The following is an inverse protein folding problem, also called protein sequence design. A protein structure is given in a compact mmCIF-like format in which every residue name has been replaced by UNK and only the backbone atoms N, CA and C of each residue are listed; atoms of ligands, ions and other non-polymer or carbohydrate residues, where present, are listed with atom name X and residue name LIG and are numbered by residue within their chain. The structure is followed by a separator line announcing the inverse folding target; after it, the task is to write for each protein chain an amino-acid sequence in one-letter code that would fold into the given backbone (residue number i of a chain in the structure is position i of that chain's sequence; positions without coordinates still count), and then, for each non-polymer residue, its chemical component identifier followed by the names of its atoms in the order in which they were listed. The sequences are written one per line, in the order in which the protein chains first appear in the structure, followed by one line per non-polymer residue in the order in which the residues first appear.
data_IF_238924467109
#
_entry.id   IF_238924467109
#
_cell.length_a   1.000
_cell.length_b   1.000
_cell.length_c   1.000
_cell.angle_alpha   90.00
_cell.angle_beta   90.00
_cell.angle_gamma   90.00
#
_symmetry.space_group_name_H-M   'P 1'
#
loop_
_entity.id
_entity.type
_entity.pdbx_description
1 polymer ?
#
# COMPACT_ATOMS: atom_id res chain seq x y z
N UNK A 1 16.75 -25.61 29.49
CA UNK A 1 15.56 -24.54 28.80
C UNK A 1 14.36 -25.13 29.19
N UNK A 2 13.35 -25.05 30.06
CA UNK A 2 12.03 -25.39 30.41
C UNK A 2 10.79 -25.99 28.91
N UNK A 3 10.63 -27.24 28.60
CA UNK A 3 9.38 -27.05 27.57
C UNK A 3 7.96 -26.34 27.85
N UNK A 4 8.02 -25.80 28.67
CA UNK A 4 6.80 -24.75 29.03
C UNK A 4 7.17 -23.45 28.93
N UNK A 5 8.58 -23.06 28.46
CA UNK A 5 8.97 -22.13 28.34
C UNK A 5 8.97 -21.86 26.22
N UNK A 6 9.69 -22.96 25.74
CA UNK A 6 9.59 -23.85 24.57
C UNK A 6 8.42 -23.39 24.02
N UNK A 7 7.65 -24.18 24.50
CA UNK A 7 5.94 -24.12 23.86
C UNK A 7 5.17 -22.39 23.92
N UNK A 8 5.70 -22.13 25.36
CA UNK A 8 5.20 -20.27 25.16
C UNK A 8 5.89 -19.34 23.96
N UNK A 9 7.18 -19.10 24.01
CA UNK A 9 7.82 -18.51 23.02
C UNK A 9 7.26 -19.30 21.41
N UNK A 10 6.99 -20.63 20.89
CA UNK A 10 6.58 -20.98 20.05
C UNK A 10 5.02 -20.24 19.54
N UNK A 11 4.26 -20.27 20.87
CA UNK A 11 2.93 -19.84 20.39
C UNK A 11 2.66 -18.49 20.19
N UNK A 12 4.02 -17.35 20.88
CA UNK A 12 3.42 -16.37 20.62
C UNK A 12 4.40 -15.64 19.41
N UNK A 13 5.36 -16.33 18.91
CA UNK A 13 5.68 -16.22 17.28
C UNK A 13 4.67 -16.21 16.34
N UNK A 14 3.56 -17.44 16.51
CA UNK A 14 2.51 -17.89 15.96
C UNK A 14 1.53 -16.37 16.01
N UNK A 15 1.65 -15.86 16.85
CA UNK A 15 0.54 -14.38 16.95
C UNK A 15 0.99 -13.17 15.63
N UNK A 16 2.54 -13.05 15.81
CA UNK A 16 3.13 -11.88 15.04
C UNK A 16 3.09 -12.96 13.39
N UNK A 17 3.32 -13.70 13.53
CA UNK A 17 3.01 -14.80 12.23
C UNK A 17 1.25 -14.66 11.98
N UNK A 18 0.14 -14.58 12.34
CA UNK A 18 -0.53 -14.46 12.53
C UNK A 18 -1.03 -13.05 11.70
N UNK A 19 -0.76 -11.95 12.36
CA UNK A 19 -0.91 -10.72 12.10
C UNK A 19 -0.19 -10.48 10.73
N UNK A 20 0.82 -11.23 9.92
CA UNK A 20 1.62 -10.84 8.87
C UNK A 20 0.62 -11.66 8.06
N UNK A 21 -0.11 -13.08 8.00
CA UNK A 21 -0.83 -13.34 7.16
C UNK A 21 -2.24 -12.65 7.15
N UNK A 22 -2.58 -11.90 8.07
CA UNK A 22 -3.64 -10.78 7.83
C UNK A 22 -3.61 -9.53 6.99
N UNK A 23 -1.77 -9.41 7.12
CA UNK A 23 -1.42 -7.87 5.91
C UNK A 23 -1.17 -8.69 5.00
N UNK A 24 -0.83 -9.78 4.86
CA UNK A 24 -0.47 -10.43 3.86
C UNK A 24 -2.33 -10.74 2.46
N UNK A 25 -3.10 -11.09 3.65
CA UNK A 25 -4.32 -10.97 3.08
C UNK A 25 -4.73 -9.93 2.39
N UNK A 26 -5.00 -8.62 3.44
CA UNK A 26 -5.20 -7.72 2.95
C UNK A 26 -4.10 -6.73 1.60
N UNK A 27 -3.18 -6.87 1.55
CA UNK A 27 -2.10 -6.81 0.48
C UNK A 27 -2.49 -7.42 -0.74
N UNK A 28 -3.13 -8.35 -0.93
CA UNK A 28 -3.58 -9.00 -2.23
C UNK A 28 -5.31 -8.51 -2.44
N UNK A 29 -5.71 -7.69 -1.58
CA UNK A 29 -7.39 -7.75 -1.92
C UNK A 29 -7.10 -6.41 -1.95
N UNK A 30 -5.81 -5.67 -1.81
CA UNK A 30 -6.19 -4.00 -2.27
C UNK A 30 -5.54 -4.49 -3.74
N UNK A 31 -4.68 -5.54 -3.98
CA UNK A 31 -4.15 -5.16 -5.49
C UNK A 31 -5.06 -5.70 -6.31
N UNK A 32 -5.82 -6.73 -5.78
CA UNK A 32 -7.19 -7.47 -6.86
C UNK A 32 -8.23 -5.91 -6.81
N UNK A 33 -8.39 -5.45 -6.22
CA UNK A 33 -9.47 -4.06 -6.33
C UNK A 33 -9.13 -2.74 -6.63
N UNK A 34 -7.83 -2.85 -6.78
CA UNK A 34 -7.19 -1.33 -7.69
C UNK A 34 -8.12 -0.46 -8.65
N UNK A 35 -8.64 -1.55 -9.30
CA UNK A 35 -9.61 -0.81 -10.01
C UNK A 35 -11.01 0.24 -9.52
N UNK A 36 -11.51 -0.61 -8.05
CA UNK A 36 -12.13 0.18 -7.41
C UNK A 36 -11.43 0.61 -6.13
N UNK A 37 -11.18 2.16 -6.13
CA UNK A 37 -10.61 3.04 -5.14
C UNK A 37 -11.04 2.88 -3.94
N UNK A 38 -12.39 2.95 -3.52
CA UNK A 38 -12.95 2.86 -2.70
C UNK A 38 -12.56 1.73 -1.86
N UNK A 39 -13.22 0.40 -2.26
CA UNK A 39 -12.45 -1.41 -1.46
C UNK A 39 -10.59 -1.06 -1.92
N UNK A 40 -9.85 -0.48 -2.72
CA UNK A 40 -8.73 -0.53 -2.65
C UNK A 40 -7.95 0.55 -1.66
N UNK A 41 -8.86 1.28 -1.41
CA UNK A 41 -7.84 2.18 -0.20
C UNK A 41 -8.49 1.95 1.51
N UNK A 42 -9.80 0.57 1.42
CA UNK A 42 -10.11 0.08 2.67
C UNK A 42 -9.03 -1.17 2.89
N UNK A 43 -8.65 -1.74 1.73
CA UNK A 43 -7.35 -2.96 1.90
C UNK A 43 -6.21 -2.44 2.17
N UNK A 44 -5.78 -0.84 1.45
CA UNK A 44 -4.45 -0.56 1.50
C UNK A 44 -4.62 -0.14 3.31
N UNK A 45 -5.34 0.55 3.86
CA UNK A 45 -5.11 1.16 5.33
C UNK A 45 -5.73 -0.18 6.27
N UNK A 46 -5.96 -1.13 5.84
CA UNK A 46 -6.12 -2.07 6.77
C UNK A 46 -4.58 -3.38 6.40
N UNK A 47 -4.16 -3.47 5.67
CA UNK A 47 -3.01 -3.46 5.68
C UNK A 47 -2.12 -3.11 6.31
N UNK A 48 -1.78 -1.62 5.58
CA UNK A 48 -1.01 -0.89 6.84
C UNK A 48 -1.10 -0.78 7.83
N UNK A 49 -2.76 -0.72 9.09
CA UNK A 49 -2.23 -1.16 9.74
C UNK A 49 -2.40 -2.81 10.66
N UNK A 50 -2.08 -3.95 10.02
CA UNK A 50 -1.97 -4.92 10.13
C UNK A 50 -0.19 -5.12 10.26
N UNK A 51 0.34 -4.16 9.18
CA UNK A 51 1.90 -4.31 9.38
C UNK A 51 2.22 -3.84 10.93
N UNK A 52 1.61 -2.96 11.34
CA UNK A 52 1.82 -2.43 12.76
C UNK A 52 1.71 -2.99 13.61
N UNK A 53 0.13 -3.68 13.44
CA UNK A 53 0.48 -4.65 14.87
C UNK A 53 1.37 -5.95 14.62
N UNK A 54 1.84 -6.42 13.27
CA UNK A 54 3.13 -7.28 13.65
C UNK A 54 4.32 -6.72 14.16
N UNK A 55 4.73 -5.72 13.87
CA UNK A 55 5.80 -5.09 14.74
C UNK A 55 5.51 -4.74 16.45
N UNK A 56 4.24 -4.41 16.66
CA UNK A 56 3.64 -4.18 18.47
C UNK A 56 3.88 -5.56 18.65
N UNK A 57 3.04 -6.76 18.09
CA UNK A 57 3.34 -8.30 18.66
C UNK A 57 4.41 -8.50 19.10
N UNK A 58 5.74 -8.21 17.96
CA UNK A 58 7.51 -8.92 18.24
C UNK A 58 7.86 -7.93 19.45
N UNK A 59 7.56 -6.78 19.38
CA UNK A 59 8.46 -5.54 20.51
C UNK A 59 7.26 -6.14 21.84
N UNK A 60 6.45 -6.37 21.72
CA UNK A 60 5.78 -7.21 23.46
C UNK A 60 6.68 -8.25 23.64
N UNK A 61 6.93 -9.06 23.03
CA UNK A 61 7.67 -10.18 22.86
C UNK A 61 9.12 -10.31 23.01
N UNK A 62 10.03 -8.83 23.05
CA UNK A 62 11.40 -8.78 23.10
C UNK A 62 12.20 -9.60 23.90
N UNK A 63 11.62 -9.82 25.42
CA UNK A 63 12.10 -10.52 26.15
C UNK A 63 12.14 -12.25 25.70
N UNK A 64 11.74 -12.24 25.26
CA UNK A 64 11.63 -14.08 24.85
C UNK A 64 12.42 -14.17 23.60
N UNK A 65 12.78 -13.43 22.66
CA UNK A 65 13.93 -13.31 21.82
C UNK A 65 15.32 -12.88 22.37
N UNK A 66 15.97 -14.00 22.36
CA UNK A 66 18.09 -13.78 21.95
C UNK A 66 18.31 -12.99 21.70
N UNK A 67 19.11 -11.97 21.87
CA UNK A 67 19.37 -10.64 21.71
C UNK A 67 18.29 -9.93 21.00
N UNK A 68 17.61 -9.75 21.64
CA UNK A 68 16.26 -9.16 20.19
C UNK A 68 16.70 -7.72 20.34
N UNK A 69 17.63 -6.64 20.57
CA UNK A 69 17.67 -5.35 20.51
C UNK A 69 18.23 -5.57 19.62
N UNK A 70 19.74 -6.08 19.66
CA UNK A 70 20.73 -6.41 18.31
C UNK A 70 19.98 -6.63 17.17
N UNK A 71 18.78 -7.64 17.39
CA UNK A 71 18.85 -8.05 15.71
C UNK A 71 18.25 -7.17 15.15
N UNK A 72 16.85 -6.66 16.10
CA UNK A 72 15.76 -5.65 15.36
C UNK A 72 15.80 -4.21 15.22
N UNK A 73 17.78 -4.04 15.69
CA UNK A 73 17.78 -2.82 15.37
C UNK A 73 18.14 -2.43 14.24
N UNK A 74 19.11 -3.48 13.62
CA UNK A 74 19.41 -3.46 11.93
C UNK A 74 18.04 -3.41 11.04
N UNK A 75 16.71 -4.50 11.79
CA UNK A 75 15.96 -4.24 10.93
C UNK A 75 15.21 -2.59 11.32
N UNK A 76 15.03 -1.99 11.78
CA UNK A 76 14.73 -1.07 12.25
C UNK A 76 15.02 -0.06 11.31
N UNK A 77 17.01 0.51 11.52
CA UNK A 77 17.83 1.09 10.66
C UNK A 77 17.41 0.86 8.70
N UNK A 78 17.14 0.12 8.69
CA UNK A 78 17.04 -0.84 7.08
C UNK A 78 15.45 -0.38 7.10
N UNK A 79 14.58 -0.61 7.95
CA UNK A 79 12.86 0.16 7.45
C UNK A 79 12.94 1.44 7.43
N UNK A 80 13.97 2.25 8.21
CA UNK A 80 13.94 3.86 8.43
C UNK A 80 14.66 3.94 6.80
N UNK A 81 15.22 3.71 6.15
CA UNK A 81 16.21 3.96 5.12
C UNK A 81 15.12 3.51 3.64
N UNK A 82 14.87 3.26 3.64
CA UNK A 82 13.32 2.63 3.17
C UNK A 82 12.60 3.26 2.67
N UNK A 83 12.28 4.27 1.58
CA UNK A 83 11.37 5.19 1.12
C UNK A 83 10.16 4.84 1.33
N UNK A 84 9.06 3.58 0.67
CA UNK A 84 8.32 2.64 0.72
C UNK A 84 7.90 2.70 2.60
N UNK A 85 8.84 2.41 2.78
CA UNK A 85 8.15 1.65 4.59
C UNK A 85 8.08 3.08 5.58
N UNK A 86 8.92 4.08 5.00
CA UNK A 86 8.83 5.28 5.54
C UNK A 86 7.74 5.88 4.64
N UNK A 87 7.15 5.82 3.70
CA UNK A 87 5.73 6.48 3.14
C UNK A 87 4.34 5.24 4.24
N UNK A 88 5.05 4.65 4.08
CA UNK A 88 3.70 3.42 5.20
C UNK A 88 3.51 3.77 6.84
N UNK A 89 4.96 4.21 7.00
CA UNK A 89 4.42 4.85 8.37
C UNK A 89 3.76 5.84 8.39
N UNK A 90 4.29 6.76 7.87
CA UNK A 90 3.34 8.40 7.86
C UNK A 90 2.22 8.29 7.34
N UNK A 91 1.44 7.40 5.67
CA UNK A 91 0.23 6.54 5.63
C UNK A 91 -0.65 6.06 6.90
N UNK A 92 0.42 5.48 7.72
CA UNK A 92 -0.23 4.98 9.13
C UNK A 92 -1.01 6.22 10.10
N UNK A 93 0.32 6.93 10.55
CA UNK A 93 -0.13 8.23 11.34
C UNK A 93 -1.15 9.06 10.88
N UNK A 94 -1.42 8.87 9.13
CA UNK A 94 -2.55 9.84 8.49
C UNK A 94 -3.76 8.96 9.02
N UNK A 95 -4.09 7.91 8.62
CA UNK A 95 -4.99 6.60 8.51
C UNK A 95 -5.84 6.50 10.07
N UNK A 96 -4.69 6.54 11.42
CA UNK A 96 -4.95 6.76 12.86
C UNK A 96 -5.64 8.05 13.11
N UNK A 97 -5.37 9.23 12.81
CA UNK A 97 -4.87 10.40 13.64
C UNK A 97 -5.77 11.48 12.50
N UNK A 98 -6.18 11.36 11.16
CA UNK A 98 -6.53 12.40 10.23
C UNK A 98 -8.13 11.68 9.44
N UNK A 99 -8.10 10.37 9.29
CA UNK A 99 -8.93 10.08 8.40
C UNK A 99 -8.06 9.11 7.34
N UNK A 100 -8.63 8.80 5.99
CA UNK A 100 -8.39 8.17 5.73
C UNK A 100 -6.72 9.13 4.44
N UNK A 101 -6.12 7.84 3.26
CA UNK A 101 -5.57 8.68 2.35
C UNK A 101 -6.75 9.33 0.96
N UNK A 102 -6.40 10.58 2.02
CA UNK A 102 -7.82 11.03 0.48
C UNK A 102 -7.20 12.88 0.22
N UNK A 103 -6.62 13.22 0.93
CA UNK A 103 -6.23 14.77 0.77
C UNK A 103 -5.25 15.50 -0.85
N UNK A 104 -4.88 14.68 -0.98
CA UNK A 104 -3.71 14.94 -2.35
C UNK A 104 -3.28 13.62 -3.41
N UNK A 105 -4.28 12.83 -3.23
CA UNK A 105 -4.32 11.84 -4.11
C UNK A 105 -4.96 11.80 -5.80
N UNK A 106 -4.33 11.83 -6.87
CA UNK A 106 -4.37 12.23 -7.78
C UNK A 106 -4.43 10.57 -8.54
N UNK A 107 -5.53 10.76 -9.50
CA UNK A 107 -5.62 9.83 -10.74
C UNK A 107 -4.96 10.42 -11.89
N UNK A 108 -3.97 9.91 -12.55
CA UNK A 108 -3.14 9.91 -13.75
C UNK A 108 -4.37 9.04 -14.97
N UNK A 109 -4.49 9.42 -16.15
CA UNK A 109 -5.10 8.68 -17.40
C UNK A 109 -3.94 8.82 -18.64
N UNK A 110 -3.27 8.18 -19.12
CA UNK A 110 -1.99 8.32 -20.23
C UNK A 110 -2.87 7.52 -21.34
N UNK A 111 -2.69 8.03 -22.41
CA UNK A 111 -2.82 7.39 -23.96
C UNK A 111 -1.56 7.12 -24.44
N UNK A 112 -1.39 5.79 -24.46
CA UNK A 112 -0.50 4.93 -25.74
C UNK A 112 -0.66 4.31 -26.51
N UNK A 113 -0.23 4.49 -27.88
CA UNK A 113 -0.30 4.04 -29.07
C UNK A 113 -0.36 2.80 -28.80
N UNK A 114 1.16 2.28 -28.34
CA UNK A 114 1.65 0.93 -27.96
C UNK A 114 2.02 1.08 -26.81
N UNK A 115 1.99 -0.08 -26.28
CA UNK A 115 3.14 -0.32 -24.54
C UNK A 115 3.83 0.26 -24.08
N UNK A 116 4.72 -0.19 -25.52
CA UNK A 116 6.05 0.28 -25.63
C UNK A 116 6.80 1.97 -25.51
N UNK A 117 5.46 2.88 -25.65
CA UNK A 117 5.33 4.32 -26.51
C UNK A 117 5.50 4.75 -25.20
N UNK A 118 5.77 6.42 -25.23
CA UNK A 118 5.63 6.83 -24.25
C UNK A 118 4.26 7.43 -24.33
N UNK A 119 3.48 8.48 -23.18
CA UNK A 119 2.58 8.85 -23.00
C UNK A 119 2.51 9.85 -24.07
N UNK A 120 1.55 10.26 -24.53
CA UNK A 120 1.08 11.04 -25.71
C UNK A 120 0.10 12.02 -25.11
N UNK A 121 -0.69 11.93 -24.26
CA UNK A 121 -1.76 12.50 -23.57
C UNK A 121 -1.74 12.33 -22.37
N UNK A 122 -1.39 12.80 -21.54
CA UNK A 122 -1.69 13.16 -19.96
C UNK A 122 -3.12 13.71 -19.70
N UNK A 123 -4.02 12.77 -18.36
CA UNK A 123 -5.36 13.40 -18.21
C UNK A 123 -5.64 13.49 -16.65
N UNK A 124 -5.57 14.63 -15.89
CA UNK A 124 -5.82 14.31 -14.41
C UNK A 124 -7.25 13.43 -14.20
N UNK A 125 -7.07 12.61 -13.04
CA UNK A 125 -8.74 12.45 -12.64
C UNK A 125 -8.69 12.23 -11.62
N UNK A 126 -9.89 12.25 -10.61
CA UNK A 126 -10.38 12.30 -9.63
C UNK A 126 -9.78 10.86 -9.19
N UNK A 127 -8.77 10.53 -8.09
CA UNK A 127 -8.39 9.29 -7.66
C UNK A 127 -9.35 8.54 -7.33
N UNK A 128 -10.63 9.21 -6.83
CA UNK A 128 -12.24 8.46 -5.98
C UNK A 128 -13.10 7.80 -7.73
N UNK A 129 -12.51 7.87 -8.65
CA UNK A 129 -13.51 7.40 -9.91
C UNK A 129 -12.74 6.27 -10.38
N UNK A 130 -13.89 5.50 -10.66
CA UNK A 130 -13.07 3.83 -11.03
C UNK A 130 -12.63 4.27 -12.37
N UNK A 131 -11.55 2.96 -12.65
CA UNK A 131 -10.97 2.61 -13.51
C UNK A 131 -12.12 3.26 -14.95
N UNK A 132 -13.16 2.03 -15.41
CA UNK A 132 -14.11 2.24 -16.42
C UNK A 132 -15.02 3.54 -16.08
N UNK A 133 -14.87 4.55 -15.33
CA UNK A 133 -15.09 5.49 -15.41
C UNK A 133 -14.61 6.94 -15.98
N UNK A 134 -13.04 6.71 -15.73
CA UNK A 134 -12.33 7.63 -15.61
C UNK A 134 -11.98 7.40 -17.29
N UNK A 135 -11.88 6.19 -17.90
CA UNK A 135 -12.00 5.51 -18.94
C UNK A 135 -12.66 6.28 -19.88
N UNK A 136 -14.10 6.18 -19.56
CA UNK A 136 -15.03 6.31 -20.33
C UNK A 136 -15.50 7.58 -20.57
N UNK A 137 -14.98 8.66 -19.60
CA UNK A 137 -15.13 9.78 -19.81
C UNK A 137 -13.52 10.76 -20.42
N UNK A 138 -12.74 10.22 -20.59
CA UNK A 138 -11.23 10.00 -21.13
C UNK A 138 -11.91 10.45 -23.04
N UNK A 139 -12.39 8.77 -23.13
CA UNK A 139 -12.89 8.31 -24.89
C UNK A 139 -13.32 9.08 -25.48
N UNK A 140 -14.39 9.86 -24.70
CA UNK A 140 -15.03 10.79 -25.49
C UNK A 140 -14.28 12.34 -25.84
N UNK A 141 -13.37 12.84 -25.16
CA UNK A 141 -12.42 13.25 -25.56
C UNK A 141 -11.26 13.25 -26.66
N UNK A 142 -11.10 12.02 -26.78
CA UNK A 142 -10.21 11.27 -27.56
C UNK A 142 -11.22 11.43 -29.04
N UNK A 143 -9.97 11.74 -30.16
CA UNK A 143 -10.09 11.05 -31.79
C UNK A 143 -10.63 9.71 -31.80
N UNK A 144 -11.85 9.46 -32.94
CA UNK A 144 -11.91 7.60 -33.18
C UNK A 144 -11.18 7.38 -33.34
N UNK A 145 -10.00 7.35 -34.20
CA UNK A 145 -8.99 6.99 -34.55
C UNK A 145 -8.28 6.60 -33.79
N UNK A 146 -8.06 7.59 -32.27
CA UNK A 146 -7.05 6.88 -31.19
C UNK A 146 -7.51 5.68 -30.14
N UNK A 147 -8.84 5.96 -30.34
CA UNK A 147 -10.19 4.90 -29.77
C UNK A 147 -9.98 3.50 -30.31
N UNK A 148 -9.59 3.63 -31.56
CA UNK A 148 -9.30 1.74 -32.39
C UNK A 148 -8.11 1.58 -31.82
N UNK A 149 -6.87 1.77 -31.73
CA UNK A 149 -5.65 1.17 -31.60
C UNK A 149 -4.74 1.28 -30.46
N UNK A 150 -4.94 1.88 -29.47
CA UNK A 150 -4.38 2.56 -28.47
C UNK A 150 -5.04 1.70 -27.13
N UNK A 151 -4.49 2.05 -26.23
CA UNK A 151 -4.51 1.76 -24.67
C UNK A 151 -4.53 3.05 -23.77
N UNK A 152 -5.51 2.88 -22.62
CA UNK A 152 -5.52 3.62 -21.71
C UNK A 152 -4.85 3.06 -20.56
N UNK A 153 -3.99 4.02 -19.93
CA UNK A 153 -3.24 3.74 -18.93
C UNK A 153 -3.83 4.40 -17.82
N UNK A 154 -4.52 4.34 -16.38
CA UNK A 154 -4.80 4.67 -15.65
C UNK A 154 -3.84 4.21 -14.11
N UNK A 155 -3.02 5.57 -13.88
CA UNK A 155 -2.07 5.33 -12.32
C UNK A 155 -3.03 6.14 -11.30
N UNK A 156 -2.63 5.22 -9.91
CA UNK A 156 -2.93 6.30 -8.87
C UNK A 156 -2.42 6.48 -7.95
N UNK A 157 -1.72 8.09 -7.62
CA UNK A 157 -0.72 8.34 -6.68
C UNK A 157 -1.39 8.58 -5.60
N UNK A 158 -1.27 7.39 -4.44
CA UNK A 158 -1.58 7.69 -3.02
C UNK A 158 -0.28 8.63 -2.22
N UNK A 159 -1.52 9.55 -1.57
CA UNK A 159 -0.48 10.57 -0.92
C UNK A 159 -0.35 10.79 0.34
N UNK A 160 0.20 9.99 1.32
CA UNK A 160 0.21 10.25 2.78
C UNK A 160 0.64 11.69 3.17
N UNK A 161 1.76 12.18 2.75
CA UNK A 161 2.39 13.53 3.09
C UNK A 161 2.88 14.07 1.73
N UNK A 162 3.06 15.47 2.02
CA UNK A 162 3.70 16.30 0.77
C UNK A 162 5.23 15.51 0.66
N UNK A 163 5.82 14.85 -0.29
CA UNK A 163 7.17 15.31 -0.26
C UNK A 163 7.84 16.27 -1.05
N UNK A 164 7.88 17.33 -0.33
CA UNK A 164 8.35 18.34 -0.73
C UNK A 164 9.48 18.55 -1.52
N UNK A 165 9.51 18.35 -2.68
CA UNK A 165 10.43 18.74 -3.73
C UNK A 165 10.99 19.95 -3.64
#
# INVERSE_FOLDING_TARGET
MSKQLLKKIKHKLLNADARLREAYQHWHHAAESYNDPEQFRIYLNSCIQALRNVTFVLQKQKREINNFDTWYSGWQEFLKNDHILSWCVSARNKIVKQGDLETNSIARASYLASYFSKPQNDFDANPFSTTEYIAREIVKTLPDELCKEGYLKVERMWVANRVSA
#
